data_IF_532546479893
#
_entry.id   IF_532546479893
#
_cell.length_a   1.000
_cell.length_b   1.000
_cell.length_c   1.000
_cell.angle_alpha   90.00
_cell.angle_beta   90.00
_cell.angle_gamma   90.00
#
_symmetry.space_group_name_H-M   'P 1'
#
loop_
_entity.id
_entity.type
_entity.pdbx_description
1 polymer ?
#
# COMPACT_ATOMS: atom_id res chain seq x y z
N UNK A 1 80.83 -14.25 -3.47
CA UNK A 1 80.45 -14.84 -2.10
C UNK A 1 79.43 -13.62 -1.95
N UNK A 2 78.45 -13.66 -1.51
CA UNK A 2 77.42 -12.59 -1.10
C UNK A 2 76.32 -12.31 -1.88
N UNK A 3 75.67 -13.11 -1.84
CA UNK A 3 73.87 -13.12 -2.12
C UNK A 3 73.09 -13.00 -0.91
N UNK A 4 72.55 -11.54 -1.27
CA UNK A 4 71.93 -10.51 0.18
C UNK A 4 70.92 -10.71 -0.66
N UNK A 5 69.49 -10.96 0.25
CA UNK A 5 68.20 -10.79 -0.14
C UNK A 5 68.06 -9.93 -0.31
N UNK A 6 66.84 -9.60 -1.70
CA UNK A 6 66.18 -8.31 -1.75
C UNK A 6 65.09 -8.74 -1.30
N UNK A 7 64.74 -8.40 -0.30
CA UNK A 7 63.31 -8.86 0.93
C UNK A 7 62.74 -7.43 0.18
N UNK A 8 61.58 -8.01 -0.91
CA UNK A 8 60.70 -6.72 -0.94
C UNK A 8 59.76 -5.86 -0.38
N UNK A 9 60.38 -4.37 0.08
CA UNK A 9 59.29 -3.95 0.39
C UNK A 9 58.26 -3.73 -0.03
N UNK A 10 57.61 -4.33 -1.22
CA UNK A 10 56.42 -4.24 -1.86
C UNK A 10 54.90 -5.32 -1.18
N UNK A 11 55.52 -6.05 -0.01
CA UNK A 11 54.55 -6.60 0.09
C UNK A 11 53.12 -5.91 1.53
N UNK A 12 54.06 -4.91 1.92
CA UNK A 12 53.44 -4.22 3.01
C UNK A 12 52.22 -3.31 2.40
N UNK A 13 53.29 -3.00 1.49
CA UNK A 13 52.06 -1.67 0.86
C UNK A 13 50.49 -2.58 0.19
N UNK A 14 50.56 -3.56 -0.57
CA UNK A 14 49.67 -4.26 -1.02
C UNK A 14 48.48 -4.99 -0.22
N UNK A 15 48.85 -5.46 1.48
CA UNK A 15 48.35 -5.58 2.43
C UNK A 15 47.73 -4.45 2.97
N UNK A 16 48.01 -3.71 3.02
CA UNK A 16 47.31 -2.07 3.89
C UNK A 16 46.68 -2.28 2.22
N UNK A 17 46.75 -1.71 1.19
CA UNK A 17 45.70 -2.22 0.09
C UNK A 17 44.43 -2.38 0.28
N UNK A 18 44.87 -3.78 0.28
CA UNK A 18 43.98 -5.27 0.12
C UNK A 18 42.76 -5.01 1.81
N UNK A 19 43.32 -4.34 2.96
CA UNK A 19 42.88 -4.47 4.12
C UNK A 19 41.42 -3.00 3.59
N UNK A 20 42.09 -1.89 2.95
CA UNK A 20 41.19 -0.44 3.36
C UNK A 20 40.12 -1.54 1.69
N UNK A 21 40.56 -2.17 0.58
CA UNK A 21 39.70 -2.61 -0.34
C UNK A 21 38.44 -3.34 0.30
N UNK A 22 38.79 -4.23 1.28
CA UNK A 22 38.01 -5.02 2.25
C UNK A 22 37.18 -4.17 3.18
N UNK A 23 37.13 -3.52 3.46
CA UNK A 23 36.81 -2.57 4.69
C UNK A 23 35.59 -1.61 3.47
N UNK A 24 35.60 -1.23 2.22
CA UNK A 24 34.99 -0.69 1.50
C UNK A 24 33.59 -1.81 0.96
N UNK A 25 33.91 -2.47 1.24
CA UNK A 25 33.16 -4.27 0.31
C UNK A 25 32.02 -4.33 1.40
N UNK A 26 32.35 -4.27 2.86
CA UNK A 26 31.61 -4.99 3.98
C UNK A 26 30.70 -3.62 4.35
N UNK A 27 30.92 -2.36 3.90
CA UNK A 27 30.08 -1.03 4.13
C UNK A 27 28.81 -0.96 3.78
N UNK A 28 28.55 -1.32 2.37
CA UNK A 28 27.20 -1.46 1.42
C UNK A 28 26.24 -2.38 1.74
N UNK A 29 26.12 -3.58 3.37
CA UNK A 29 25.24 -4.12 3.52
C UNK A 29 23.56 -2.66 3.60
N UNK A 30 23.15 -2.17 2.68
CA UNK A 30 21.85 -0.89 2.94
C UNK A 30 20.75 -2.72 2.95
N UNK A 31 20.36 -2.74 4.31
CA UNK A 31 19.43 -3.48 4.56
C UNK A 31 17.76 -2.29 3.88
N UNK A 32 17.80 -2.86 2.54
CA UNK A 32 16.05 -2.62 1.61
C UNK A 32 15.11 -3.05 2.70
N UNK A 33 14.37 -2.47 4.09
CA UNK A 33 13.74 -2.76 4.87
C UNK A 33 12.43 -3.38 3.54
N UNK A 34 12.34 -4.82 3.32
CA UNK A 34 10.78 -5.02 2.82
C UNK A 34 9.35 -4.54 3.47
N UNK A 35 8.88 -3.78 2.81
CA UNK A 35 7.53 -3.16 3.20
C UNK A 35 6.90 -2.93 1.95
N UNK A 36 5.85 -3.33 2.79
CA UNK A 36 4.20 -2.85 2.16
C UNK A 36 3.96 -1.64 2.01
N UNK A 37 3.56 -1.01 1.03
CA UNK A 37 3.12 -0.05 0.55
C UNK A 37 1.52 0.22 0.08
N UNK A 38 0.92 0.34 0.43
CA UNK A 38 -0.88 0.27 -0.39
C UNK A 38 -0.83 1.77 -0.94
N UNK A 39 -1.12 1.73 -2.09
CA UNK A 39 -0.86 3.28 -2.89
C UNK A 39 -2.34 2.85 -4.00
N UNK A 40 -3.60 3.78 -3.34
CA UNK A 40 -5.05 3.76 -3.37
C UNK A 40 -4.99 4.52 -5.03
N UNK A 41 -5.85 4.63 -6.29
CA UNK A 41 -6.54 5.67 -7.39
C UNK A 41 -7.04 6.60 -6.82
N UNK A 42 -7.60 6.50 -6.26
CA UNK A 42 -8.64 7.60 -5.12
C UNK A 42 -8.88 7.11 -3.88
N UNK A 43 -8.82 8.19 -2.94
CA UNK A 43 -9.12 8.04 -1.48
C UNK A 43 -10.45 8.31 -1.50
N UNK A 44 -11.36 8.96 -2.55
CA UNK A 44 -12.45 9.18 -2.62
C UNK A 44 -13.63 9.07 -3.23
N UNK A 45 -14.71 8.43 -3.17
CA UNK A 45 -15.44 8.21 -4.51
C UNK A 45 -16.66 8.83 -4.02
N UNK A 46 -17.27 9.56 -5.66
CA UNK A 46 -17.99 10.53 -5.70
C UNK A 46 -19.52 9.56 -6.01
N UNK A 47 -20.67 9.25 -5.30
CA UNK A 47 -21.97 8.42 -5.80
C UNK A 47 -22.40 9.13 -6.80
N UNK A 48 -22.45 10.74 -7.04
CA UNK A 48 -23.54 11.84 -7.50
C UNK A 48 -24.34 11.50 -6.92
N UNK A 49 -25.39 11.50 -8.14
CA UNK A 49 -26.97 11.26 -7.23
C UNK A 49 -27.27 10.04 -7.45
N UNK A 50 -28.06 9.43 -6.83
CA UNK A 50 -27.93 8.05 -6.29
C UNK A 50 -29.98 7.67 -6.70
N UNK A 51 -30.31 6.69 -7.35
CA UNK A 51 -31.73 6.94 -7.33
C UNK A 51 -32.08 5.78 -6.25
N UNK A 52 -33.21 5.71 -4.71
CA UNK A 52 -33.43 5.09 -3.97
C UNK A 52 -33.68 3.44 -4.45
N UNK A 53 -33.29 2.56 -4.52
CA UNK A 53 -32.61 1.08 -4.47
C UNK A 53 -31.81 0.51 -5.89
N UNK A 54 -31.73 1.85 -6.25
CA UNK A 54 -30.03 1.25 -7.27
C UNK A 54 -28.84 0.92 -6.62
N UNK A 55 -27.79 0.30 -7.44
CA UNK A 55 -26.61 0.04 -7.31
C UNK A 55 -26.14 0.79 -6.62
N UNK A 56 -25.97 0.49 -5.13
CA UNK A 56 -24.59 1.05 -4.11
C UNK A 56 -23.20 0.62 -4.27
N UNK A 57 -23.24 -0.63 -4.93
CA UNK A 57 -21.78 -0.95 -4.94
C UNK A 57 -20.62 -0.45 -5.59
N UNK A 58 -19.39 0.56 -5.08
CA UNK A 58 -18.25 0.94 -5.55
C UNK A 58 -16.85 0.18 -4.88
N UNK A 59 -16.13 0.24 -5.63
CA UNK A 59 -14.36 -0.43 -5.47
C UNK A 59 -13.84 0.72 -5.67
N UNK A 60 -12.69 0.69 -4.28
CA UNK A 60 -11.74 1.45 -4.21
C UNK A 60 -10.13 0.76 -4.90
N UNK A 61 -10.07 0.80 -6.10
CA UNK A 61 -8.76 0.25 -6.47
C UNK A 61 -7.56 0.54 -5.88
N UNK A 62 -6.49 -0.05 -5.90
CA UNK A 62 -5.20 -0.11 -4.96
C UNK A 62 -4.45 -1.17 -5.45
N UNK A 63 -3.17 -0.60 -5.36
CA UNK A 63 -1.74 -1.24 -5.91
C UNK A 63 -0.87 -1.05 -4.53
N UNK A 64 -0.32 -2.24 -4.51
CA UNK A 64 0.79 -2.77 -3.83
C UNK A 64 2.14 -2.30 -4.28
N UNK A 65 2.74 -0.96 -4.11
CA UNK A 65 4.06 -0.43 -4.87
C UNK A 65 5.10 -0.70 -3.75
N UNK A 66 4.91 -1.61 -2.79
CA UNK A 66 6.04 -2.24 -2.06
C UNK A 66 6.97 -2.93 -2.62
N UNK A 67 7.83 -3.23 -1.74
CA UNK A 67 8.49 -4.68 -2.05
C UNK A 67 8.28 -6.23 -0.86
N UNK A 68 7.41 -6.01 0.02
CA UNK A 68 6.88 -7.28 0.44
C UNK A 68 4.98 -7.62 0.03
N UNK A 69 4.82 -8.42 0.72
CA UNK A 69 3.19 -8.50 0.20
C UNK A 69 2.54 -7.69 1.34
N UNK A 70 1.22 -7.38 1.12
CA UNK A 70 0.44 -6.13 1.62
C UNK A 70 -0.68 -7.08 2.01
N UNK A 71 -1.18 -7.04 3.30
CA UNK A 71 -1.99 -7.98 4.05
C UNK A 71 -2.97 -6.99 4.72
N UNK A 72 -4.39 -6.77 3.86
CA UNK A 72 -5.39 -5.93 4.45
C UNK A 72 -6.15 -6.85 6.05
N UNK A 73 -5.75 -6.56 6.80
CA UNK A 73 -6.16 -6.75 8.33
C UNK A 73 -7.53 -6.51 8.14
N UNK A 74 -8.18 -4.97 8.51
CA UNK A 74 -9.41 -5.52 8.55
C UNK A 74 -10.12 -3.99 7.48
N UNK A 75 -11.47 -4.06 7.64
CA UNK A 75 -11.81 -2.56 7.03
C UNK A 75 -13.44 -2.56 7.72
N UNK A 76 -13.22 -1.44 8.10
CA UNK A 76 -14.55 -0.77 8.83
C UNK A 76 -15.08 0.87 8.06
N UNK A 77 -16.16 0.53 8.33
CA UNK A 77 -17.05 1.46 8.12
C UNK A 77 -17.85 2.29 9.28
N UNK A 78 -17.97 3.61 9.05
CA UNK A 78 -18.48 4.32 10.11
C UNK A 78 -19.34 4.18 10.43
N UNK A 79 -20.82 3.75 9.46
CA UNK A 79 -22.10 2.82 9.97
C UNK A 79 -22.53 1.66 9.43
N UNK A 80 -23.30 0.95 9.94
CA UNK A 80 -23.62 -0.23 9.94
C UNK A 80 -24.48 0.10 8.11
N UNK A 81 -24.76 1.25 7.81
CA UNK A 81 -25.45 1.91 6.33
C UNK A 81 -24.40 1.42 5.22
N UNK A 82 -23.19 0.87 5.31
CA UNK A 82 -22.02 0.85 4.43
C UNK A 82 -21.25 -0.82 4.70
N UNK A 83 -21.24 -1.29 3.99
CA UNK A 83 -20.76 -2.87 4.29
C UNK A 83 -19.11 -2.80 3.26
N UNK A 84 -18.02 -2.96 4.20
CA UNK A 84 -17.05 -2.56 3.10
C UNK A 84 -16.90 -4.64 2.85
N UNK A 85 -15.80 -5.12 2.13
CA UNK A 85 -15.40 -5.92 1.44
C UNK A 85 -13.92 -6.34 1.69
N UNK A 86 -13.31 -6.94 1.90
CA UNK A 86 -11.58 -6.99 1.77
C UNK A 86 -11.40 -8.37 0.87
N UNK A 87 -10.21 -8.17 0.12
CA UNK A 87 -9.32 -9.30 -0.30
C UNK A 87 -9.17 -9.78 0.70
N UNK A 88 -9.18 -11.46 0.61
CA UNK A 88 -8.93 -12.31 1.20
C UNK A 88 -7.50 -12.80 1.28
N UNK A 89 -6.80 -12.82 0.18
CA UNK A 89 -5.60 -13.04 0.28
C UNK A 89 -4.37 -11.84 0.63
N UNK A 90 -3.18 -11.81 0.23
CA UNK A 90 -2.28 -11.10 0.38
C UNK A 90 -2.12 -10.68 -1.06
N UNK A 91 -1.53 -9.72 -1.17
CA UNK A 91 -1.70 -8.35 -2.24
C UNK A 91 0.19 -8.75 -2.69
N UNK A 92 0.77 -9.31 -3.66
CA UNK A 92 1.99 -9.55 -4.03
C UNK A 92 2.40 -8.09 -4.54
N UNK A 93 4.03 -7.70 -4.12
CA UNK A 93 4.21 -6.37 -5.01
C UNK A 93 4.22 -6.20 -5.92
N UNK A 94 3.41 -4.52 -6.52
CA UNK A 94 3.36 -4.66 -7.88
C UNK A 94 1.64 -5.11 -8.30
N UNK A 95 1.27 -5.76 -7.30
CA UNK A 95 -0.32 -6.18 -8.11
C UNK A 95 -1.06 -5.52 -7.34
N UNK A 96 -2.13 -5.38 -8.60
CA UNK A 96 -3.89 -4.59 -8.03
C UNK A 96 -4.66 -5.48 -7.24
N UNK A 97 -5.43 -4.89 -6.57
CA UNK A 97 -6.75 -5.35 -5.83
C UNK A 97 -8.15 -4.11 -5.92
N UNK A 98 -8.91 -4.35 -5.36
CA UNK A 98 -10.38 -3.62 -4.84
C UNK A 98 -10.81 -3.93 -3.92
N UNK A 99 -11.15 -2.91 -2.97
CA UNK A 99 -11.50 -2.95 -1.89
C UNK A 99 -13.20 -2.53 -2.13
N UNK A 100 -14.07 -3.39 -2.12
CA UNK A 100 -15.85 -3.15 -2.68
C UNK A 100 -16.25 -2.91 -1.50
N UNK A 101 -17.19 -1.73 -1.50
CA UNK A 101 -18.44 -0.80 -1.02
C UNK A 101 -19.36 -0.68 -1.27
N UNK A 102 -20.34 -1.59 -0.22
CA UNK A 102 -22.13 -1.36 -0.74
C UNK A 102 -22.38 -0.81 0.33
N UNK A 103 -23.29 0.58 -0.49
CA UNK A 103 -24.05 1.40 0.51
C UNK A 103 -25.18 1.37 0.59
N UNK A 104 -26.13 1.35 1.45
CA UNK A 104 -27.55 1.26 1.74
C UNK A 104 -28.23 2.23 1.08
N UNK A 105 -28.51 2.03 -0.34
CA UNK A 105 -29.19 2.92 -1.02
C UNK A 105 -31.00 3.49 -0.78
N UNK A 106 -31.54 2.39 0.02
CA UNK A 106 -32.78 2.69 0.89
C UNK A 106 -33.13 3.84 1.41
N UNK A 107 -32.01 4.18 1.83
CA UNK A 107 -31.74 5.71 2.69
C UNK A 107 -31.45 7.00 1.64
N UNK A 108 -32.54 7.30 1.64
CA UNK A 108 -33.05 8.74 1.07
C UNK A 108 -31.94 9.55 1.81
N UNK A 109 -31.18 10.67 1.14
CA UNK A 109 -30.43 11.99 2.22
C UNK A 109 -29.29 11.50 1.58
N UNK A 110 -28.02 12.54 2.07
CA UNK A 110 -26.61 12.75 1.40
C UNK A 110 -26.09 11.45 1.98
N UNK A 111 -24.68 10.81 1.07
CA UNK A 111 -23.92 9.74 1.66
C UNK A 111 -22.36 11.15 1.55
N UNK A 112 -22.46 10.45 3.66
CA UNK A 112 -21.29 11.09 3.51
C UNK A 112 -20.54 9.87 4.75
N UNK A 113 -19.65 9.19 4.23
CA UNK A 113 -19.49 7.54 5.57
C UNK A 113 -17.76 7.29 4.89
N UNK A 114 -16.85 7.08 6.09
CA UNK A 114 -15.78 6.70 5.82
C UNK A 114 -15.45 5.38 6.13
N UNK A 115 -14.33 5.16 5.66
CA UNK A 115 -13.85 3.64 5.32
C UNK A 115 -12.55 3.59 6.07
N UNK A 116 -12.37 3.36 7.37
CA UNK A 116 -11.26 3.07 7.66
C UNK A 116 -10.33 1.29 7.31
N UNK A 117 -9.55 1.53 6.47
CA UNK A 117 -8.60 0.25 5.97
C UNK A 117 -7.04 -0.10 6.86
N UNK A 118 -7.12 -0.97 7.71
CA UNK A 118 -5.97 -1.35 8.37
C UNK A 118 -5.25 -2.46 7.78
N UNK A 119 -3.84 -2.28 7.57
CA UNK A 119 -2.88 -3.35 6.51
C UNK A 119 -1.74 -3.14 7.43
N UNK A 120 -0.77 -4.06 7.13
CA UNK A 120 0.30 -4.09 7.24
C UNK A 120 1.54 -3.47 6.71
N UNK A 121 0.89 -2.35 6.05
CA UNK A 121 1.52 -1.69 4.62
C UNK A 121 2.53 -0.30 5.62
N UNK A 122 3.28 0.48 5.41
CA UNK A 122 3.96 1.26 6.01
C UNK A 122 3.08 2.76 6.40
N UNK A 123 1.95 2.69 5.77
CA UNK A 123 0.58 3.50 6.49
C UNK A 123 -0.26 2.31 7.12
N UNK A 124 -0.56 1.83 8.22
CA UNK A 124 -0.76 0.85 8.93
C UNK A 124 -2.46 0.80 8.61
N UNK A 125 -2.85 2.33 8.54
CA UNK A 125 -4.37 2.92 8.69
C UNK A 125 -4.44 3.57 7.43
N UNK A 126 -5.55 4.09 6.38
CA UNK A 126 -6.05 4.32 5.55
C UNK A 126 -7.43 4.94 5.89
N UNK A 127 -7.51 6.05 5.49
CA UNK A 127 -8.87 6.64 5.57
C UNK A 127 -9.43 7.19 4.25
N UNK A 128 -10.75 6.11 3.70
CA UNK A 128 -11.47 6.27 2.22
C UNK A 128 -12.58 6.85 2.41
N UNK A 129 -13.11 8.07 1.85
CA UNK A 129 -14.65 8.54 1.66
C UNK A 129 -15.53 8.01 0.46
N UNK A 130 -16.54 8.10 1.08
CA UNK A 130 -17.82 7.78 0.13
C UNK A 130 -18.54 9.37 0.33
N UNK A 131 -19.01 10.07 -0.93
CA UNK A 131 -20.04 10.91 -0.66
C UNK A 131 -20.65 10.72 -2.10
N UNK A 132 -21.96 11.58 -1.56
CA UNK A 132 -22.65 11.71 -2.84
C UNK A 132 -24.34 11.96 -2.14
N UNK A 133 -25.52 11.53 -2.58
CA UNK A 133 -27.15 11.59 -2.48
C UNK A 133 -27.67 10.22 -2.79
N UNK A 134 -28.56 10.35 -2.05
CA UNK A 134 -29.89 9.26 -2.14
C UNK A 134 -30.64 10.39 -2.39
N UNK A 135 -31.83 9.94 -3.85
CA UNK A 135 -33.02 10.69 -4.47
C UNK A 135 -34.16 9.67 -4.32
N UNK A 136 -35.39 10.14 -4.00
CA UNK A 136 -36.48 9.31 -4.89
C UNK A 136 -36.69 9.66 -6.28
N UNK A 137 -36.62 8.44 -6.51
CA UNK A 137 -37.18 8.39 -8.28
C UNK A 137 -38.36 9.66 -8.41
N UNK A 138 -38.26 10.67 -9.24
CA UNK A 138 -39.42 11.53 -9.89
C UNK A 138 -39.92 10.96 -10.83
N UNK A 139 -41.21 10.21 -10.78
CA UNK A 139 -41.96 9.94 -11.73
C UNK A 139 -42.24 11.18 -12.49
N UNK A 140 -41.40 11.70 -13.97
CA UNK A 140 -42.22 12.83 -14.26
C UNK A 140 -43.83 12.87 -15.24
N UNK A 141 -44.47 12.92 -14.86
CA UNK A 141 -45.75 12.78 -15.19
C UNK A 141 -46.36 14.00 -16.54
#
# INVERSE_FOLDING_TARGET
MGTYAYFSKTKFVDMRRILLFLTIAFGLSVNAQDLAIITFDSLTIDYGTVVKGENGIRQFKFTNTGTSDLNITQVRSSCGCTIPKKPDAPIAPGESDVIEVKYDTERIGPIRKTITVASNASSPMVALKIKGEVVEEVLEE
#
